data_IF_132358590361
#
_entry.id   IF_132358590361
#
_cell.length_a   1.000
_cell.length_b   1.000
_cell.length_c   1.000
_cell.angle_alpha   90.00
_cell.angle_beta   90.00
_cell.angle_gamma   90.00
#
_symmetry.space_group_name_H-M   'P 1'
#
loop_
_entity.id
_entity.type
_entity.pdbx_description
1 polymer ?
#
# COMPACT_ATOMS: atom_id res chain seq x y z
N UNK A 1 6.00 -2.39 16.38
CA UNK A 1 8.01 -2.61 15.53
C UNK A 1 6.99 -1.37 14.58
N UNK A 2 7.90 -0.72 14.07
CA UNK A 2 7.61 0.53 12.91
C UNK A 2 7.96 -0.08 11.96
N UNK A 3 7.22 0.44 10.91
CA UNK A 3 7.94 0.22 9.28
C UNK A 3 7.24 1.37 8.48
N UNK A 4 8.28 1.87 7.99
CA UNK A 4 7.90 2.83 6.44
C UNK A 4 7.44 2.10 5.75
N UNK A 5 6.34 2.41 5.20
CA UNK A 5 5.51 1.71 3.54
C UNK A 5 5.57 2.74 2.89
N UNK A 6 6.68 2.42 1.11
CA UNK A 6 6.35 3.22 0.26
C UNK A 6 5.96 2.20 -0.93
N UNK A 7 4.48 3.25 -1.39
CA UNK A 7 3.65 2.60 -2.52
C UNK A 7 3.11 3.59 -3.41
N UNK A 8 2.63 3.39 -4.42
CA UNK A 8 2.35 3.84 -5.07
C UNK A 8 0.41 3.98 -5.45
N UNK A 9 -0.26 4.71 -6.43
CA UNK A 9 -1.15 4.95 -6.52
C UNK A 9 -1.75 4.49 -8.04
N UNK A 10 -2.32 3.72 -8.15
CA UNK A 10 -2.35 2.82 -9.84
C UNK A 10 -3.68 3.55 -10.15
N UNK A 11 -3.94 4.49 -11.17
CA UNK A 11 -5.29 4.48 -11.72
C UNK A 11 -5.67 3.72 -12.52
N UNK A 12 -6.95 3.21 -12.56
CA UNK A 12 -7.00 2.06 -13.19
C UNK A 12 -8.38 2.15 -14.25
N UNK A 13 -8.88 3.62 -14.05
CA UNK A 13 -9.92 3.96 -15.41
C UNK A 13 -9.28 4.49 -16.63
N UNK A 14 -7.87 4.51 -16.52
CA UNK A 14 -7.50 4.38 -18.02
C UNK A 14 -6.04 3.77 -18.31
N UNK A 15 -6.05 3.26 -19.57
CA UNK A 15 -5.23 2.16 -19.94
C UNK A 15 -3.84 3.29 -20.21
N UNK A 16 -2.77 2.04 -19.60
CA UNK A 16 -1.38 2.75 -19.65
C UNK A 16 -0.90 4.08 -20.97
N UNK A 17 -1.70 3.18 -21.98
CA UNK A 17 -1.18 3.53 -23.58
C UNK A 17 -2.05 4.79 -24.08
N UNK A 18 -2.92 5.91 -23.16
CA UNK A 18 -3.46 6.64 -23.36
C UNK A 18 -3.00 7.50 -22.01
N UNK A 19 -2.41 7.92 -21.50
CA UNK A 19 -1.55 8.01 -20.47
C UNK A 19 -0.76 9.25 -21.21
N UNK A 20 -1.30 10.48 -21.37
CA UNK A 20 0.15 11.95 -22.40
C UNK A 20 1.38 11.42 -21.83
N UNK A 21 1.85 11.30 -20.05
CA UNK A 21 2.94 11.06 -20.06
C UNK A 21 3.15 9.71 -18.98
N UNK A 22 3.96 8.61 -19.67
CA UNK A 22 3.82 7.68 -19.46
C UNK A 22 4.83 7.37 -18.10
N UNK A 23 5.65 8.61 -18.25
CA UNK A 23 6.14 8.63 -16.67
C UNK A 23 5.65 9.48 -15.48
N UNK A 24 3.70 10.10 -15.83
CA UNK A 24 3.56 10.52 -14.59
C UNK A 24 2.48 9.47 -13.83
N UNK A 25 3.01 8.18 -14.37
CA UNK A 25 2.83 6.99 -13.56
C UNK A 25 2.69 7.33 -12.18
N UNK A 26 1.86 7.96 -11.40
CA UNK A 26 2.09 7.57 -9.47
C UNK A 26 3.28 8.57 -9.08
N UNK A 27 3.16 9.71 -7.92
CA UNK A 27 4.34 9.71 -6.99
C UNK A 27 4.43 8.39 -6.22
N UNK A 28 5.71 8.41 -6.02
CA UNK A 28 5.89 7.02 -4.69
C UNK A 28 5.52 7.69 -3.06
N UNK A 29 4.18 7.06 -2.74
CA UNK A 29 3.99 8.03 -1.24
C UNK A 29 4.37 6.99 -0.08
N UNK A 30 4.57 7.53 1.07
CA UNK A 30 5.03 6.92 2.52
C UNK A 30 4.27 7.64 2.94
N UNK A 31 3.85 6.06 3.58
CA UNK A 31 3.42 5.80 5.41
C UNK A 31 3.97 5.24 6.24
N UNK A 32 3.67 5.52 7.60
CA UNK A 32 4.62 4.68 8.31
C UNK A 32 3.54 3.91 9.34
N UNK A 33 3.59 2.61 9.83
CA UNK A 33 2.80 1.62 10.02
C UNK A 33 3.56 0.85 11.28
N UNK A 34 2.68 0.27 12.46
CA UNK A 34 3.13 -0.38 13.70
C UNK A 34 2.31 -1.79 13.75
N UNK A 35 3.01 -2.51 14.16
CA UNK A 35 2.56 -3.93 14.44
C UNK A 35 1.94 -3.87 15.76
N UNK A 36 1.69 -2.85 16.51
CA UNK A 36 1.40 -2.91 18.12
C UNK A 36 -0.89 -2.37 17.90
N UNK A 37 -0.53 -1.92 16.06
CA UNK A 37 -2.22 -1.75 15.47
C UNK A 37 -2.88 -2.97 15.12
N UNK A 38 -4.14 -3.23 15.67
CA UNK A 38 -5.09 -4.34 15.12
C UNK A 38 -4.57 -5.02 13.43
N UNK A 39 -4.25 -4.27 12.87
CA UNK A 39 -4.48 -3.72 11.75
C UNK A 39 -3.32 -5.01 10.98
N UNK A 40 -1.98 -4.74 11.71
CA UNK A 40 -0.87 -5.42 11.50
C UNK A 40 -0.27 -6.53 13.11
N UNK A 41 -1.12 -6.16 13.82
CA UNK A 41 -0.72 -7.24 15.20
C UNK A 41 -0.09 -8.64 14.72
N UNK A 42 -1.02 -9.35 13.63
CA UNK A 42 -0.96 -10.79 13.30
C UNK A 42 -0.01 -10.98 12.37
N UNK A 43 0.65 -9.64 12.06
CA UNK A 43 2.04 -9.80 10.51
C UNK A 43 2.97 -10.52 11.27
N UNK A 44 3.71 -11.74 10.66
CA UNK A 44 4.94 -12.52 11.06
C UNK A 44 6.32 -11.67 10.41
N UNK A 45 5.81 -11.43 9.88
CA UNK A 45 6.97 -10.97 8.53
C UNK A 45 6.74 -9.73 7.00
N UNK A 46 7.47 -9.44 6.43
CA UNK A 46 6.98 -8.20 5.48
C UNK A 46 6.29 -8.32 4.64
N UNK A 47 5.90 -9.95 4.16
CA UNK A 47 5.06 -10.04 3.27
C UNK A 47 3.68 -10.07 3.62
N UNK A 48 3.61 -10.23 4.58
CA UNK A 48 2.21 -10.04 5.61
C UNK A 48 1.94 -8.82 5.86
N UNK A 49 2.79 -7.93 6.18
CA UNK A 49 2.40 -6.04 6.77
C UNK A 49 2.17 -5.76 4.58
N UNK A 50 3.12 -6.65 3.96
CA UNK A 50 2.57 -5.83 2.42
C UNK A 50 0.74 -6.52 2.25
N UNK A 51 0.71 -7.69 2.50
CA UNK A 51 -0.62 -8.43 2.21
C UNK A 51 -1.53 -7.54 3.09
N UNK A 52 -1.51 -7.32 4.08
CA UNK A 52 -2.64 -6.35 5.17
C UNK A 52 -2.90 -4.77 4.62
N UNK A 53 -1.69 -4.47 4.14
CA UNK A 53 -1.43 -2.83 4.12
C UNK A 53 -1.92 -2.95 2.81
N UNK A 54 -2.24 -3.28 1.46
CA UNK A 54 -2.86 -3.66 0.29
C UNK A 54 -4.02 -3.96 0.39
N UNK A 55 -4.57 -4.93 1.47
CA UNK A 55 -6.41 -5.71 2.05
C UNK A 55 -6.56 -4.20 2.09
N UNK A 56 -6.50 -3.66 3.08
CA UNK A 56 -6.91 -2.45 3.87
C UNK A 56 -7.24 -1.38 3.43
N UNK A 57 -6.26 -0.90 2.15
CA UNK A 57 -6.12 0.11 1.12
C UNK A 57 -7.14 -0.19 -0.03
N UNK A 58 -7.17 -1.24 -0.32
CA UNK A 58 -7.94 -1.97 -2.10
C UNK A 58 -9.12 -2.42 -1.32
N UNK A 59 -9.51 -3.53 -0.38
CA UNK A 59 -10.88 -3.33 0.12
C UNK A 59 -11.54 -3.11 1.41
N UNK A 60 -12.86 -3.68 0.58
CA UNK A 60 -13.31 -3.59 2.09
C UNK A 60 -13.27 -4.74 3.18
N UNK A 61 -13.98 -4.35 4.16
CA UNK A 61 -13.76 -5.33 5.27
C UNK A 61 -14.16 -7.11 5.15
N UNK A 62 -15.28 -7.07 3.95
CA UNK A 62 -15.37 -8.31 3.13
C UNK A 62 -14.86 -9.13 2.29
N UNK A 63 -13.25 -8.36 2.52
CA UNK A 63 -12.39 -8.96 1.03
C UNK A 63 -12.45 -9.05 -0.15
N UNK A 64 -14.49 -8.94 -0.75
CA UNK A 64 -14.43 -9.10 -1.80
C UNK A 64 -15.00 -8.22 -2.54
N UNK A 65 -15.04 -6.90 -1.91
CA UNK A 65 -15.36 -5.45 -2.38
C UNK A 65 -14.00 -4.29 -2.89
N UNK A 66 -14.08 -4.02 -3.58
CA UNK A 66 -13.16 -3.04 -4.27
C UNK A 66 -13.79 -1.54 -3.28
N UNK A 67 -12.98 -1.12 -2.49
CA UNK A 67 -13.00 0.51 -1.78
C UNK A 67 -13.30 1.81 -2.76
N UNK A 68 -12.13 1.09 -3.77
CA UNK A 68 -11.92 2.48 -4.87
C UNK A 68 -11.66 1.53 -6.36
N UNK A 69 -12.78 0.73 -6.90
CA UNK A 69 -12.42 0.13 -8.03
C UNK A 69 -11.60 1.10 -8.67
N UNK A 70 -11.46 2.24 -8.99
CA UNK A 70 -10.99 3.47 -10.54
C UNK A 70 -9.32 3.80 -10.01
N UNK A 71 -9.01 3.07 -8.43
CA UNK A 71 -7.45 3.15 -7.76
C UNK A 71 -7.23 2.22 -7.08
N UNK A 72 -6.13 1.36 -7.59
CA UNK A 72 -5.49 0.20 -6.38
C UNK A 72 -3.86 1.06 -6.06
N UNK A 73 -3.73 0.69 -4.63
CA UNK A 73 -2.42 0.95 -4.12
C UNK A 73 -1.39 -0.76 -4.48
N UNK A 74 -0.33 -0.54 -4.61
CA UNK A 74 0.82 -1.29 -5.13
C UNK A 74 2.06 -0.89 -3.71
N UNK A 75 2.31 -1.96 -2.53
CA UNK A 75 3.17 -1.54 -1.78
C UNK A 75 4.39 -1.95 -3.14
N UNK A 76 6.15 -0.79 -2.50
CA UNK A 76 6.76 -1.29 -3.36
C UNK A 76 7.87 -1.34 -2.85
N UNK A 77 8.38 -0.73 -1.55
CA UNK A 77 8.86 -0.98 -0.52
C UNK A 77 8.73 -0.98 0.76
N UNK A 78 9.26 -1.98 2.26
CA UNK A 78 8.43 -1.96 3.85
C UNK A 78 9.81 -1.78 4.04
N UNK A 79 10.18 -0.32 5.11
CA UNK A 79 11.59 -0.72 6.01
C UNK A 79 11.61 -0.74 7.05
N UNK A 80 11.62 -1.31 8.05
CA UNK A 80 11.69 -1.14 9.23
C UNK A 80 12.62 -0.46 9.60
N UNK A 81 11.74 0.77 11.28
CA UNK A 81 12.14 1.79 11.46
C UNK A 81 12.98 1.91 12.78
N UNK A 82 14.10 1.78 12.88
CA UNK A 82 14.69 1.59 14.43
C UNK A 82 14.46 3.47 14.89
N UNK A 83 13.94 3.28 15.63
CA UNK A 83 14.39 4.52 17.07
C UNK A 83 15.67 4.65 17.22
N UNK A 84 16.12 5.65 16.29
CA UNK A 84 17.94 6.29 17.05
C UNK A 84 17.78 6.78 18.16
N UNK A 85 17.65 6.54 19.25
CA UNK A 85 17.19 6.74 20.94
C UNK A 85 18.79 8.05 20.71
#
# INVERSE_FOLDING_TARGET
MKFLISFIRIDTTIPDYLWANRSALSCVCHEYVTTDTSDFQDCSNLRDIEAAFEANKNYAEDGDSLLCPQAIIKVIRIEPVHDTA
#
